data_IF_984535391282
#
_entry.id   IF_984535391282
#
_cell.length_a   1.000
_cell.length_b   1.000
_cell.length_c   1.000
_cell.angle_alpha   90.00
_cell.angle_beta   90.00
_cell.angle_gamma   90.00
#
_symmetry.space_group_name_H-M   'P 1'
#
loop_
_entity.id
_entity.type
_entity.pdbx_description
1 polymer ?
#
# COMPACT_ATOMS: atom_id res chain seq x y z
N UNK A 1 2.54 5.04 -3.42
CA UNK A 1 1.94 5.66 -2.13
C UNK A 1 2.81 6.67 -1.60
N UNK A 2 3.32 6.84 -0.45
CA UNK A 2 3.95 7.64 -0.28
C UNK A 2 4.35 9.10 -0.82
N UNK A 3 4.55 9.18 -1.99
CA UNK A 3 4.80 10.49 -2.78
C UNK A 3 3.45 10.82 -2.71
N UNK A 4 2.56 10.58 -3.29
CA UNK A 4 1.42 11.09 -3.33
C UNK A 4 0.73 11.99 -1.78
N UNK A 5 1.38 10.95 -0.84
CA UNK A 5 0.69 11.23 0.41
C UNK A 5 1.28 12.36 0.42
N UNK A 6 2.21 12.86 0.34
CA UNK A 6 3.01 14.08 0.88
C UNK A 6 3.42 15.34 -0.18
N UNK A 7 2.69 15.46 -1.25
CA UNK A 7 2.67 16.61 -1.78
C UNK A 7 1.41 17.08 -2.27
N UNK A 8 0.83 18.19 -2.81
CA UNK A 8 -0.44 18.82 -3.17
C UNK A 8 -0.74 18.81 -4.62
N UNK A 9 -1.59 19.52 -4.90
CA UNK A 9 -2.31 20.45 -6.18
C UNK A 9 -2.13 19.52 -7.04
N UNK A 10 -1.59 20.11 -8.61
CA UNK A 10 -0.85 19.39 -9.59
C UNK A 10 0.17 18.33 -9.56
N UNK A 11 0.98 18.63 -8.58
CA UNK A 11 1.97 17.73 -8.32
C UNK A 11 1.65 16.19 -7.61
N UNK A 12 0.72 16.32 -6.88
CA UNK A 12 -0.36 15.39 -6.03
C UNK A 12 -1.05 14.30 -7.58
N UNK A 13 -1.53 15.05 -8.17
CA UNK A 13 -2.14 14.66 -9.22
C UNK A 13 -2.13 13.23 -10.36
N UNK A 14 -0.88 14.19 -10.68
CA UNK A 14 0.28 13.46 -11.50
C UNK A 14 1.12 12.12 -10.22
N UNK A 15 1.30 12.54 -9.22
CA UNK A 15 1.69 11.08 -8.62
C UNK A 15 0.30 10.40 -8.36
N UNK A 16 -0.59 10.65 -8.19
CA UNK A 16 -1.42 10.29 -7.57
C UNK A 16 -2.01 9.10 -9.19
N UNK A 17 -1.99 9.50 -10.09
CA UNK A 17 -1.81 9.12 -11.85
C UNK A 17 -0.69 8.04 -11.94
N UNK A 18 0.50 8.32 -11.50
CA UNK A 18 1.48 7.59 -11.83
C UNK A 18 1.43 5.94 -10.72
N UNK A 19 0.80 6.43 -9.84
CA UNK A 19 0.67 5.56 -8.85
C UNK A 19 -0.38 4.15 -8.97
N UNK A 20 -1.51 4.56 -9.61
CA UNK A 20 -2.53 3.73 -10.12
C UNK A 20 -2.34 3.26 -11.36
N UNK A 21 -1.04 3.62 -12.08
CA UNK A 21 -0.83 2.86 -13.21
C UNK A 21 -0.01 2.04 -12.96
N UNK A 22 1.00 2.21 -12.01
CA UNK A 22 1.89 0.99 -11.62
C UNK A 22 1.06 0.01 -10.44
N UNK A 23 0.40 0.43 -10.28
CA UNK A 23 -1.39 -0.51 -9.52
C UNK A 23 -1.48 -1.52 -10.21
N UNK A 24 -2.20 -1.07 -11.70
CA UNK A 24 -2.67 -2.01 -12.41
C UNK A 24 -1.29 -3.20 -13.14
N UNK A 25 0.01 -2.30 -13.20
CA UNK A 25 0.49 -2.87 -13.92
C UNK A 25 1.07 -3.98 -13.07
N UNK A 26 1.26 -4.02 -11.87
CA UNK A 26 2.02 -4.86 -10.67
C UNK A 26 0.81 -6.10 -10.20
N UNK A 27 -1.04 -5.67 -10.35
CA UNK A 27 -1.87 -6.66 -10.24
C UNK A 27 -2.19 -7.67 -11.66
N UNK A 28 -1.34 -6.93 -13.03
CA UNK A 28 -1.48 -7.67 -14.10
C UNK A 28 -0.36 -8.41 -13.92
N UNK A 29 1.18 -8.45 -13.87
CA UNK A 29 2.06 -8.88 -13.10
C UNK A 29 2.18 -10.34 -12.64
N UNK A 30 0.92 -9.40 -11.07
CA UNK A 30 0.77 -10.94 -10.33
C UNK A 30 0.05 -11.63 -10.97
N UNK A 31 -1.11 -11.48 -11.90
CA UNK A 31 -2.04 -12.50 -12.61
C UNK A 31 -1.25 -13.37 -13.44
N UNK A 32 -0.49 -12.95 -14.23
CA UNK A 32 0.33 -13.70 -15.36
C UNK A 32 1.68 -14.62 -14.94
N UNK A 33 2.10 -13.99 -14.01
CA UNK A 33 3.37 -14.60 -13.78
C UNK A 33 3.33 -15.19 -12.38
N UNK A 34 2.73 -15.30 -10.96
CA UNK A 34 2.60 -15.59 -9.79
C UNK A 34 1.51 -15.96 -9.79
N UNK A 35 0.33 -15.47 -9.97
CA UNK A 35 -0.87 -16.29 -9.64
C UNK A 35 -1.97 -16.50 -11.32
N UNK A 36 -1.71 -17.25 -11.95
CA UNK A 36 -2.27 -17.51 -13.03
C UNK A 36 -3.75 -18.25 -13.09
N UNK A 37 -3.78 -19.19 -12.07
CA UNK A 37 -5.17 -19.30 -11.60
C UNK A 37 -5.73 -18.74 -11.07
N UNK A 38 -5.22 -17.62 -10.58
CA UNK A 38 -6.15 -16.44 -9.57
C UNK A 38 -6.25 -16.99 -8.17
N UNK A 39 -5.92 -17.70 -7.70
CA UNK A 39 -5.40 -17.95 -6.32
C UNK A 39 -4.55 -17.08 -5.39
N UNK A 40 -5.27 -16.81 -4.86
CA UNK A 40 -4.59 -15.63 -3.49
C UNK A 40 -3.45 -16.16 -2.91
N UNK A 41 -2.40 -15.41 -2.99
CA UNK A 41 -1.33 -15.91 -2.31
C UNK A 41 -1.25 -15.97 -1.15
N UNK A 42 -1.01 -17.34 -0.86
CA UNK A 42 -0.97 -18.21 0.63
C UNK A 42 0.03 -17.43 1.36
N UNK A 43 -0.07 -16.06 2.36
CA UNK A 43 0.46 -16.30 3.84
C UNK A 43 1.02 -17.19 4.49
N UNK A 44 2.03 -18.03 4.82
CA UNK A 44 2.21 -18.96 5.44
C UNK A 44 3.22 -18.44 6.76
N UNK A 45 2.57 -18.62 8.13
CA UNK A 45 2.73 -17.69 9.40
C UNK A 45 3.39 -18.51 9.71
N UNK A 46 4.96 -18.31 9.38
CA UNK A 46 6.51 -19.37 10.17
C UNK A 46 7.05 -18.92 8.20
N UNK A 47 7.17 -18.76 7.38
CA UNK A 47 7.88 -18.94 6.30
C UNK A 47 7.78 -17.54 5.25
N UNK A 48 7.27 -16.08 6.00
CA UNK A 48 7.69 -15.08 5.17
C UNK A 48 8.38 -14.98 3.97
N UNK A 49 8.39 -15.06 2.80
CA UNK A 49 9.65 -14.35 1.78
C UNK A 49 9.74 -13.00 1.46
N UNK A 50 10.99 -12.94 0.96
CA UNK A 50 11.49 -11.11 0.51
C UNK A 50 9.99 -10.75 0.00
N UNK A 51 9.20 -10.78 -0.68
CA UNK A 51 8.28 -10.48 -1.07
C UNK A 51 7.12 -9.99 -0.74
N UNK A 52 6.56 -11.01 0.33
CA UNK A 52 5.85 -10.46 1.73
C UNK A 52 6.11 -9.39 2.09
N UNK A 53 7.66 -9.16 2.78
CA UNK A 53 8.35 -8.10 3.37
C UNK A 53 8.09 -6.99 2.24
N UNK A 54 7.89 -7.09 1.04
CA UNK A 54 8.30 -5.92 0.05
C UNK A 54 6.62 -5.58 0.36
N UNK A 55 5.89 -6.87 -0.35
CA UNK A 55 4.23 -6.75 -0.08
C UNK A 55 3.94 -5.23 0.90
N UNK A 56 4.10 -5.92 2.39
CA UNK A 56 3.94 -5.48 3.43
C UNK A 56 4.63 -4.34 4.08
N UNK A 57 5.51 -3.59 3.63
CA UNK A 57 6.18 -2.30 4.10
C UNK A 57 5.73 -1.43 2.46
N UNK A 58 5.29 -2.09 1.95
CA UNK A 58 4.92 -0.51 0.79
C UNK A 58 3.59 -0.63 0.77
N UNK A 59 2.51 -1.47 1.11
CA UNK A 59 1.08 -1.56 1.30
C UNK A 59 0.51 -1.66 2.79
N UNK A 60 1.16 -2.46 3.49
CA UNK A 60 0.71 -2.66 4.84
C UNK A 60 0.17 -1.49 5.53
N UNK A 61 0.59 -0.36 5.48
CA UNK A 61 -0.14 0.98 6.06
C UNK A 61 -1.29 1.48 4.97
N UNK A 62 -1.69 1.04 4.09
CA UNK A 62 -2.28 1.54 2.74
C UNK A 62 -3.41 2.47 3.20
N UNK A 63 -4.44 2.16 4.63
CA UNK A 63 -5.47 2.83 4.89
C UNK A 63 -5.03 4.47 5.34
N UNK A 64 -3.35 4.45 6.15
CA UNK A 64 -3.55 5.95 6.36
C UNK A 64 -3.16 6.66 4.95
N UNK A 65 -2.73 6.26 3.92
CA UNK A 65 -2.79 6.72 3.04
C UNK A 65 -3.92 7.19 1.80
N UNK A 66 -4.58 6.28 2.37
CA UNK A 66 -6.53 6.49 1.63
C UNK A 66 -7.19 7.53 2.38
N UNK A 67 -6.79 7.85 4.02
CA UNK A 67 -6.99 8.81 4.08
C UNK A 67 -6.97 10.42 4.36
N UNK A 68 -5.75 10.26 4.08
CA UNK A 68 -4.59 11.57 3.40
C UNK A 68 -5.20 12.14 2.18
N UNK A 69 -5.35 10.95 1.19
CA UNK A 69 -5.99 11.74 -0.12
C UNK A 69 -7.43 11.46 -0.20
N UNK A 70 -7.99 10.93 0.05
CA UNK A 70 -9.26 11.03 0.89
C UNK A 70 -10.24 10.51 -0.44
N UNK A 71 -9.10 9.07 -1.01
CA UNK A 71 -10.03 7.92 -1.81
C UNK A 71 -9.21 6.59 -1.83
N UNK A 72 -9.95 5.91 -1.85
CA UNK A 72 -9.35 4.04 -1.80
C UNK A 72 -7.78 4.37 -3.38
N UNK A 73 -7.32 3.55 -2.78
CA UNK A 73 -5.82 3.92 -3.76
C UNK A 73 -5.67 2.00 -3.45
N UNK A 74 -6.23 0.97 -2.29
CA UNK A 74 -6.16 -0.61 -2.60
C UNK A 74 -7.54 -0.92 -3.08
N UNK A 75 -8.12 -0.33 -3.84
CA UNK A 75 -9.55 -0.89 -4.34
C UNK A 75 -9.98 -2.23 -4.37
N UNK A 76 -10.59 -3.32 -3.27
CA UNK A 76 -10.58 -4.98 -3.52
C UNK A 76 -11.04 -5.30 -5.11
N UNK A 77 -11.81 -4.70 -5.81
CA UNK A 77 -12.76 -4.72 -7.00
C UNK A 77 -11.87 -4.28 -8.16
N UNK A 78 -11.06 -3.11 -8.35
CA UNK A 78 -9.17 -3.07 -9.33
C UNK A 78 -8.65 -3.70 -9.01
N UNK A 79 -7.75 -4.00 -8.28
CA UNK A 79 -6.71 -5.05 -6.89
C UNK A 79 -7.20 -6.22 -6.35
N UNK A 80 -7.88 -6.83 -6.64
CA UNK A 80 -7.99 -8.07 -5.86
C UNK A 80 -6.47 -8.95 -5.41
N UNK A 81 -5.81 -8.96 -6.04
CA UNK A 81 -4.60 -9.84 -5.27
C UNK A 81 -4.17 -9.56 -4.63
N UNK A 82 -3.43 -7.85 -4.66
CA UNK A 82 -2.65 -6.91 -3.94
C UNK A 82 -4.08 -6.72 -2.90
N UNK A 83 -4.94 -6.44 -2.41
CA UNK A 83 -5.53 -6.29 -1.54
C UNK A 83 -6.13 -7.54 -0.57
N UNK A 84 -6.13 -8.79 -0.99
CA UNK A 84 -5.88 -10.15 -0.26
C UNK A 84 -4.87 -10.17 0.07
N UNK A 85 -3.83 -10.14 -0.35
CA UNK A 85 -1.94 -10.23 -0.06
C UNK A 85 -1.69 -9.36 0.79
N UNK A 86 -1.75 -8.12 0.67
CA UNK A 86 -1.71 -6.96 1.71
C UNK A 86 -2.60 -7.48 3.44
N UNK A 87 -4.15 -7.70 3.18
CA UNK A 87 -4.87 -8.07 4.23
C UNK A 87 -4.43 -9.28 5.24
N UNK A 88 -4.11 -10.12 4.25
CA UNK A 88 -3.28 -11.55 4.69
C UNK A 88 -2.38 -11.19 5.88
N UNK A 89 -1.20 -9.90 5.19
CA UNK A 89 -0.59 -9.90 5.49
C UNK A 89 -0.65 -9.00 7.05
N UNK A 90 -1.50 -8.39 6.74
CA UNK A 90 -1.64 -7.44 8.02
C UNK A 90 -2.37 -8.70 9.01
N UNK A 91 -2.91 -9.55 8.80
CA UNK A 91 -3.70 -10.11 9.66
C UNK A 91 -2.45 -11.09 10.51
N UNK A 92 -1.15 -11.96 9.75
CA UNK A 92 -0.41 -12.05 10.78
C UNK A 92 0.32 -11.86 12.20
N UNK A 93 0.40 -12.29 12.95
CA UNK A 93 0.55 -12.05 14.49
C UNK A 93 2.05 -10.85 14.42
N UNK A 94 3.20 -11.34 13.86
CA UNK A 94 4.49 -11.16 14.02
C UNK A 94 3.92 -9.48 13.31
N UNK A 95 3.68 -9.02 12.09
CA UNK A 95 3.48 -8.24 11.65
C UNK A 95 2.12 -6.79 12.17
N UNK A 96 1.55 -7.44 12.62
CA UNK A 96 0.30 -6.93 13.78
C UNK A 96 0.94 -6.45 14.75
N UNK A 97 1.69 -6.96 15.40
CA UNK A 97 3.28 -6.31 16.48
C UNK A 97 3.94 -5.45 16.04
N UNK A 98 4.68 -5.76 15.14
CA UNK A 98 5.44 -4.18 14.29
C UNK A 98 4.47 -3.37 13.64
N UNK A 99 3.49 -3.67 13.61
CA UNK A 99 2.81 -2.23 12.74
C UNK A 99 2.35 -0.91 13.65
N UNK A 100 3.05 0.01 13.68
CA UNK A 100 2.65 1.12 14.47
C UNK A 100 1.19 1.29 14.47
N UNK A 101 0.57 1.61 15.69
CA UNK A 101 -1.03 2.30 15.39
C UNK A 101 -1.25 3.90 14.87
N UNK A 102 -2.20 2.77 14.07
CA UNK A 102 -2.94 3.81 12.87
C UNK A 102 -2.29 5.31 13.18
N UNK A 103 -3.09 5.80 14.23
CA UNK A 103 -2.92 7.42 14.55
C UNK A 103 -1.89 7.94 14.62
N UNK A 104 -0.80 6.85 15.09
CA UNK A 104 0.55 7.52 15.03
C UNK A 104 1.53 7.57 13.92
N UNK A 105 1.40 6.80 12.96
CA UNK A 105 1.45 6.23 11.62
C UNK A 105 1.01 7.60 10.70
N UNK A 106 -0.54 7.95 10.68
CA UNK A 106 -0.99 9.29 10.30
C UNK A 106 -0.36 9.91 10.64
N UNK A 107 -0.06 10.47 12.05
CA UNK A 107 0.48 11.47 12.18
C UNK A 107 2.07 11.69 11.66
N UNK A 108 3.00 10.99 12.12
CA UNK A 108 4.06 10.89 11.38
C UNK A 108 3.95 10.88 9.98
N UNK A 109 2.76 11.02 9.01
CA UNK A 109 3.09 10.87 7.54
C UNK A 109 2.22 12.40 7.24
N UNK A 110 1.65 12.89 8.27
CA UNK A 110 1.13 14.41 8.03
C UNK A 110 2.45 15.32 8.51
N UNK A 111 3.01 14.83 9.01
CA UNK A 111 4.48 15.59 9.87
C UNK A 111 4.82 15.64 8.53
N UNK A 112 5.35 15.12 7.77
CA UNK A 112 6.11 15.05 6.75
C UNK A 112 5.95 15.57 5.82
N UNK A 113 4.02 15.48 5.30
CA UNK A 113 3.46 16.30 4.33
C UNK A 113 3.35 17.42 4.76
N UNK A 114 3.63 18.06 5.62
CA UNK A 114 3.26 19.50 6.22
C UNK A 114 5.00 20.26 6.12
N UNK A 115 5.69 19.44 6.11
CA UNK A 115 7.22 19.71 6.12
C UNK A 115 7.72 20.00 4.39
N UNK A 116 7.02 18.43 3.83
CA UNK A 116 7.47 18.47 2.03
C UNK A 116 6.35 20.28 1.12
N UNK A 117 5.32 20.23 2.41
CA UNK A 117 4.34 21.63 1.46
C UNK A 117 5.14 22.98 1.79
N UNK A 118 5.94 22.70 3.31
CA UNK A 118 6.60 23.79 3.21
C UNK A 118 7.89 24.32 2.64
N UNK A 119 8.47 23.07 1.80
CA UNK A 119 9.85 23.27 1.30
C UNK A 119 9.30 23.63 -0.53
N UNK A 120 8.30 23.55 -0.84
CA UNK A 120 7.80 24.00 -2.62
C UNK A 120 6.91 24.90 -2.59
#
# INVERSE_FOLDING_TARGET
>A
IFFASITDGEEQEKNVKELFEKLRLLEQGMKDYYFPDGKTPSVEIGNLGVLDILVWSTFGSYRVQEEILGRKVIDPEEYPLIFSWVTALNEVPLLKELSPPHEKLLALVLSVRNQSLKSS
#
